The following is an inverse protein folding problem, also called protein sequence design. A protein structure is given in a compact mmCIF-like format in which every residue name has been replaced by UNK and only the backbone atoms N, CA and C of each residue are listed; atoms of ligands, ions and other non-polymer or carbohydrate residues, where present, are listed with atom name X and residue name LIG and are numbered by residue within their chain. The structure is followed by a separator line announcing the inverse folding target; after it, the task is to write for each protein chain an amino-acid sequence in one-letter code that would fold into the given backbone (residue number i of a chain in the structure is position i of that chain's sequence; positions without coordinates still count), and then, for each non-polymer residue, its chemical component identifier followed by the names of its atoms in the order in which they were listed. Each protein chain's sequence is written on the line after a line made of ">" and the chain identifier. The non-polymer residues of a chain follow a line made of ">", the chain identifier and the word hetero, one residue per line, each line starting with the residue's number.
data_IF_767628945000
#
_entry.id   IF_767628945000
#
_cell.length_a   1.000
_cell.length_b   1.000
_cell.length_c   1.000
_cell.angle_alpha   90.00
_cell.angle_beta   90.00
_cell.angle_gamma   90.00
#
_symmetry.space_group_name_H-M   'P 1'
#
loop_
_entity.id
_entity.type
_entity.pdbx_description
1 polymer ?
#
# COMPACT_ATOMS: atom_id res chain seq x y z
N UNK A 1 -21.37 -33.99 49.75
CA UNK A 1 -21.31 -33.56 50.82
C UNK A 1 -20.26 -33.28 51.57
N UNK A 2 -19.45 -33.53 51.13
CA UNK A 2 -17.96 -33.47 51.77
C UNK A 2 -17.49 -31.67 51.20
N UNK A 3 -17.85 -31.28 50.15
CA UNK A 3 -18.20 -29.70 49.50
C UNK A 3 -18.63 -28.74 50.39
N UNK A 4 -19.93 -29.47 50.77
CA UNK A 4 -20.63 -28.15 51.78
C UNK A 4 -19.98 -28.14 52.84
N UNK A 5 -19.40 -29.15 53.68
CA UNK A 5 -19.01 -28.92 54.95
C UNK A 5 -18.00 -28.58 54.94
N UNK A 6 -16.84 -28.34 54.22
CA UNK A 6 -15.71 -28.05 53.55
C UNK A 6 -16.07 -26.34 53.68
N UNK A 7 -16.99 -25.45 52.88
CA UNK A 7 -17.77 -24.50 52.74
C UNK A 7 -17.91 -23.93 54.40
N UNK A 8 -18.90 -24.45 54.85
CA UNK A 8 -19.27 -24.48 56.42
C UNK A 8 -18.23 -24.15 57.21
N UNK A 9 -16.99 -24.88 57.26
CA UNK A 9 -16.01 -24.89 58.37
C UNK A 9 -15.21 -23.58 57.60
N UNK A 10 -14.83 -23.52 56.84
CA UNK A 10 -13.83 -22.24 55.85
C UNK A 10 -14.93 -21.10 56.19
N UNK A 11 -15.94 -21.30 56.23
CA UNK A 11 -17.10 -19.62 56.80
C UNK A 11 -17.02 -19.76 58.28
N UNK A 12 -17.09 -20.38 58.80
CA UNK A 12 -16.43 -20.48 60.51
C UNK A 12 -15.55 -19.83 61.00
N UNK A 13 -14.35 -20.60 60.33
CA UNK A 13 -12.67 -20.03 60.47
C UNK A 13 -12.89 -18.43 59.96
N UNK A 14 -12.94 -18.66 59.15
CA UNK A 14 -13.06 -17.03 58.39
C UNK A 14 -13.84 -15.82 59.75
N UNK A 15 -14.94 -16.16 60.14
CA UNK A 15 -15.52 -15.39 60.91
C UNK A 15 -14.32 -15.59 61.84
N UNK A 16 -14.11 -16.39 62.67
CA UNK A 16 -13.54 -16.79 64.11
C UNK A 16 -12.02 -15.77 63.85
N UNK A 17 -11.67 -15.91 62.52
CA UNK A 17 -10.28 -15.19 61.88
C UNK A 17 -10.79 -13.68 62.14
N UNK A 18 -11.91 -13.05 61.81
CA UNK A 18 -12.16 -12.03 61.65
C UNK A 18 -12.94 -11.55 63.37
N UNK A 19 -13.35 -12.22 64.03
CA UNK A 19 -13.14 -11.82 65.50
C UNK A 19 -12.43 -11.39 66.87
N UNK A 20 -11.08 -12.42 65.66
CA UNK A 20 -9.75 -12.62 66.47
C UNK A 20 -8.75 -11.05 66.08
N UNK A 21 -8.98 -10.78 64.73
CA UNK A 21 -8.65 -9.56 64.52
C UNK A 21 -9.04 -8.39 64.87
N UNK A 22 -10.55 -8.17 65.48
CA UNK A 22 -11.05 -7.23 66.22
C UNK A 22 -10.85 -7.27 67.86
N UNK A 23 -10.42 -8.35 68.52
CA UNK A 23 -9.66 -8.13 69.87
C UNK A 23 -8.34 -7.99 69.77
N UNK A 24 -7.60 -8.16 68.40
CA UNK A 24 -6.20 -7.59 68.25
C UNK A 24 -6.06 -6.47 68.38
N UNK A 25 -7.13 -5.83 67.31
CA UNK A 25 -7.07 -4.39 66.98
C UNK A 25 -7.53 -3.37 68.68
N UNK A 26 -8.09 -4.57 69.31
CA UNK A 26 -7.97 -2.88 70.15
C UNK A 26 -7.48 -3.56 71.39
N UNK A 27 -6.64 -4.29 71.29
CA UNK A 27 -5.21 -4.38 72.64
C UNK A 27 -3.94 -3.73 71.99
N UNK A 28 -3.74 -2.81 73.27
CA UNK A 28 -2.63 -2.03 72.72
C UNK A 28 -1.22 -2.78 72.66
N UNK A 29 -1.31 -3.65 73.37
CA UNK A 29 0.11 -4.80 73.08
C UNK A 29 0.59 -5.46 72.27
N UNK A 30 -1.08 -5.61 71.46
CA UNK A 30 -0.52 -6.80 69.98
C UNK A 30 -0.25 -5.86 68.86
N UNK A 31 0.22 -4.56 69.24
CA UNK A 31 0.73 -3.50 67.76
C UNK A 31 1.73 -4.53 66.94
N UNK A 32 1.61 -4.86 66.04
CA UNK A 32 2.98 -5.31 65.42
C UNK A 32 3.79 -4.41 64.69
N UNK A 33 5.03 -4.33 65.21
CA UNK A 33 6.15 -3.82 65.23
C UNK A 33 6.47 -2.96 63.50
N UNK A 34 6.47 -2.01 63.07
CA UNK A 34 6.46 -1.99 62.17
C UNK A 34 7.32 -2.03 61.36
N UNK A 35 8.58 -2.46 61.46
CA UNK A 35 9.52 -3.42 60.98
C UNK A 35 8.89 -4.89 60.40
N UNK A 36 7.99 -5.62 61.02
CA UNK A 36 6.93 -6.50 60.96
C UNK A 36 6.40 -6.84 59.97
N UNK A 37 5.55 -5.42 59.96
CA UNK A 37 4.45 -4.84 59.43
C UNK A 37 5.09 -4.58 57.40
N UNK A 38 6.47 -3.89 57.66
CA UNK A 38 6.81 -3.67 56.17
C UNK A 38 7.73 -5.01 55.75
N UNK A 39 8.22 -5.90 56.53
CA UNK A 39 8.51 -7.09 55.61
C UNK A 39 7.14 -7.82 55.43
N UNK A 40 6.51 -8.02 55.80
CA UNK A 40 4.95 -9.23 55.69
C UNK A 40 4.60 -8.14 54.61
N UNK A 41 4.61 -6.64 53.90
CA UNK A 41 4.22 -5.60 52.95
C UNK A 41 5.47 -6.25 51.67
N UNK A 42 6.34 -6.02 52.14
CA UNK A 42 7.45 -6.33 51.32
C UNK A 42 7.00 -8.00 50.71
N UNK A 43 7.07 -8.64 51.24
CA UNK A 43 6.93 -10.36 50.74
C UNK A 43 5.82 -10.71 50.33
N UNK A 44 4.29 -10.11 50.64
CA UNK A 44 2.85 -9.95 49.92
C UNK A 44 3.27 -9.66 48.77
N UNK A 45 3.55 -8.14 48.25
CA UNK A 45 4.11 -7.76 47.15
C UNK A 45 5.22 -8.46 45.97
N UNK A 46 5.79 -9.02 46.83
CA UNK A 46 6.92 -9.99 45.87
C UNK A 46 6.26 -10.77 45.29
N UNK A 47 5.56 -11.79 46.22
CA UNK A 47 4.36 -12.70 46.32
C UNK A 47 3.47 -12.77 45.29
N UNK A 48 3.03 -11.45 44.96
CA UNK A 48 1.50 -10.63 44.07
C UNK A 48 2.28 -10.66 42.94
N UNK A 49 3.56 -9.79 42.66
CA UNK A 49 4.29 -9.55 41.75
C UNK A 49 5.06 -11.19 40.73
N UNK A 50 5.36 -12.13 41.50
CA UNK A 50 5.89 -13.53 40.81
C UNK A 50 4.53 -13.74 40.42
N UNK A 51 3.43 -13.88 41.05
CA UNK A 51 1.92 -14.57 40.49
C UNK A 51 1.97 -13.47 39.30
N UNK A 52 1.69 -12.47 39.61
CA UNK A 52 1.24 -11.85 38.11
C UNK A 52 1.71 -12.01 36.85
N UNK A 53 3.35 -11.95 36.91
CA UNK A 53 4.12 -12.02 36.11
C UNK A 53 4.19 -13.53 35.47
N UNK A 54 3.79 -14.37 35.89
CA UNK A 54 3.49 -15.58 35.69
C UNK A 54 2.18 -15.78 34.93
N UNK A 55 0.66 -15.13 35.37
CA UNK A 55 0.07 -14.89 34.77
C UNK A 55 -0.45 -14.12 33.52
N UNK A 56 0.75 -13.11 33.37
CA UNK A 56 0.86 -12.07 32.36
C UNK A 56 1.78 -12.91 31.45
N UNK A 57 2.76 -13.66 31.27
CA UNK A 57 3.46 -14.22 30.46
C UNK A 57 2.50 -15.54 29.71
N UNK A 58 1.84 -16.01 30.47
CA UNK A 58 0.87 -16.61 29.58
C UNK A 58 -0.13 -16.07 28.86
N UNK A 59 -0.82 -14.93 29.27
CA UNK A 59 -1.80 -13.99 28.49
C UNK A 59 -1.03 -13.12 27.28
N UNK A 60 -0.09 -12.93 27.76
CA UNK A 60 0.74 -12.22 26.19
C UNK A 60 1.26 -13.11 25.15
N UNK A 61 1.57 -14.03 26.00
CA UNK A 61 2.16 -15.39 24.41
C UNK A 61 0.69 -15.71 24.17
N UNK A 62 -0.63 -16.25 24.29
CA UNK A 62 -1.69 -16.52 23.92
C UNK A 62 -2.36 -15.33 23.29
N UNK A 63 -2.14 -13.88 23.44
CA UNK A 63 -2.56 -12.80 22.49
C UNK A 63 -1.45 -12.89 21.09
N UNK A 64 -0.09 -12.99 21.61
CA UNK A 64 0.64 -12.76 20.60
C UNK A 64 0.37 -14.08 19.58
N UNK A 65 0.33 -14.82 19.98
CA UNK A 65 -0.03 -16.35 18.72
C UNK A 65 -1.36 -16.20 18.38
N UNK A 66 -2.45 -15.43 18.62
CA UNK A 66 -3.56 -15.16 17.89
C UNK A 66 -3.29 -13.99 16.72
N UNK A 67 -2.47 -12.99 17.56
CA UNK A 67 -1.94 -11.73 16.27
C UNK A 67 -1.03 -12.48 14.59
N UNK A 68 -0.16 -13.11 15.35
CA UNK A 68 0.32 -14.20 14.71
C UNK A 68 -0.27 -14.54 13.44
N UNK A 69 -1.29 -15.42 14.00
CA UNK A 69 -1.97 -16.47 13.32
C UNK A 69 -3.13 -15.28 12.53
N UNK A 70 -3.19 -14.29 13.03
CA UNK A 70 -3.92 -13.12 11.60
C UNK A 70 -3.64 -12.97 11.20
N UNK A 71 -2.20 -12.06 11.45
CA UNK A 71 -1.25 -11.35 10.28
C UNK A 71 -0.95 -12.85 9.36
N UNK A 72 -0.71 -14.15 9.71
CA UNK A 72 -0.33 -14.69 8.67
C UNK A 72 -1.51 -15.37 7.44
N UNK A 73 -2.51 -15.33 8.28
CA UNK A 73 -3.74 -15.28 7.39
C UNK A 73 -4.23 -14.21 6.62
N UNK A 74 -3.82 -12.90 6.84
CA UNK A 74 -4.03 -11.79 6.08
C UNK A 74 -2.61 -12.11 4.89
N UNK A 75 -1.78 -12.30 5.21
CA UNK A 75 -0.25 -12.45 3.78
C UNK A 75 -0.59 -13.62 2.94
N UNK A 76 -1.72 -14.45 3.64
CA UNK A 76 -1.60 -15.87 2.93
C UNK A 76 -3.09 -15.29 1.11
N UNK A 77 -3.71 -14.61 2.55
CA UNK A 77 -5.15 -14.22 1.88
C UNK A 77 -4.70 -12.87 0.29
N UNK A 78 -3.70 -12.60 0.74
CA UNK A 78 -3.17 -11.26 0.11
C UNK A 78 -1.98 -11.56 -1.09
N UNK A 79 -1.38 -12.88 -0.49
CA UNK A 79 -0.67 -13.59 -1.37
C UNK A 79 -1.48 -14.26 -2.48
N UNK A 80 -2.46 -15.16 -2.10
CA UNK A 80 -3.54 -15.69 -2.64
C UNK A 80 -4.33 -14.80 -3.76
N UNK A 81 -4.74 -13.57 -2.99
CA UNK A 81 -5.34 -12.48 -4.42
C UNK A 81 -4.51 -12.04 -5.23
N UNK A 82 -3.06 -11.74 -5.09
CA UNK A 82 -2.14 -11.50 -6.13
C UNK A 82 -1.87 -12.34 -6.90
N UNK A 83 -1.83 -13.63 -6.69
CA UNK A 83 -1.64 -14.55 -7.50
C UNK A 83 -2.57 -15.19 -8.28
N UNK A 84 -3.95 -15.00 -8.16
CA UNK A 84 -5.29 -15.44 -8.69
C UNK A 84 -5.56 -14.21 -9.40
N UNK A 85 -5.73 -12.83 -9.37
CA UNK A 85 -6.15 -11.68 -9.93
C UNK A 85 -5.02 -10.89 -10.43
N UNK A 86 -5.14 -11.17 -11.84
CA UNK A 86 -3.84 -10.51 -12.51
C UNK A 86 -4.48 -8.74 -12.71
N UNK A 87 -5.59 -8.55 -12.55
CA UNK A 87 -5.86 -6.94 -12.11
C UNK A 87 -5.46 -6.43 -10.64
N UNK A 88 -5.58 -7.02 -9.83
CA UNK A 88 -5.08 -6.66 -8.41
C UNK A 88 -3.54 -6.12 -8.60
N UNK A 89 -2.96 -6.90 -9.30
CA UNK A 89 -0.91 -7.06 -9.79
C UNK A 89 -1.42 -5.31 -10.79
N UNK A 90 -1.93 -5.40 -11.73
CA UNK A 90 -2.07 -4.49 -12.51
C UNK A 90 -2.66 -2.74 -11.72
N UNK A 91 -3.20 -2.83 -10.63
CA UNK A 91 -3.57 -1.54 -9.89
C UNK A 91 -2.58 -1.90 -8.54
N UNK A 92 -1.81 -2.63 -8.34
CA UNK A 92 -0.59 -2.29 -7.41
C UNK A 92 0.41 -1.48 -7.74
N UNK A 93 0.55 -1.76 -9.06
CA UNK A 93 1.54 -1.11 -9.99
C UNK A 93 1.13 0.29 -10.45
N UNK A 94 -0.02 0.81 -10.09
CA UNK A 94 -0.66 2.21 -10.73
C UNK A 94 -0.68 2.73 -9.46
N UNK A 95 -0.62 2.21 -7.85
CA UNK A 95 0.00 2.67 -6.92
C UNK A 95 1.36 3.27 -7.00
N UNK A 96 2.54 3.28 -7.62
CA UNK A 96 3.63 3.78 -8.04
C UNK A 96 3.69 5.02 -8.98
N UNK A 97 2.55 5.74 -9.47
CA UNK A 97 2.37 6.98 -9.93
C UNK A 97 2.59 7.89 -8.30
N UNK A 98 3.70 8.52 -8.54
CA UNK A 98 4.29 10.03 -7.78
C UNK A 98 3.69 11.15 -8.28
N UNK A 99 3.16 11.61 -7.47
CA UNK A 99 2.67 13.18 -8.20
C UNK A 99 3.29 14.28 -7.01
N UNK A 100 4.10 14.76 -7.38
CA UNK A 100 5.00 16.07 -6.83
C UNK A 100 4.13 17.16 -7.45
N UNK A 101 4.83 18.21 -6.64
CA UNK A 101 3.79 19.58 -6.97
C UNK A 101 4.23 20.30 -8.73
N UNK A 102 5.65 19.56 -8.95
CA UNK A 102 6.25 19.70 -10.12
C UNK A 102 6.07 19.06 -11.18
N UNK A 103 5.80 17.86 -10.82
CA UNK A 103 6.47 16.79 -11.79
C UNK A 103 5.14 15.48 -11.26
N UNK A 104 4.86 14.62 -12.54
CA UNK A 104 4.38 13.04 -12.39
C UNK A 104 4.92 12.09 -12.54
N UNK A 105 5.58 11.21 -11.79
CA UNK A 105 6.24 10.11 -12.07
C UNK A 105 5.30 8.80 -12.25
N UNK A 106 5.59 8.55 -13.31
CA UNK A 106 5.18 7.15 -13.60
C UNK A 106 6.57 6.24 -13.15
N UNK A 107 6.38 5.53 -11.98
CA UNK A 107 7.41 4.33 -12.07
C UNK A 107 6.55 3.01 -12.00
N UNK A 108 7.06 1.73 -12.79
CA UNK A 108 7.05 0.73 -12.36
C UNK A 108 7.74 -0.54 -11.82
N UNK A 109 7.65 -0.83 -10.96
CA UNK A 109 8.10 -2.09 -10.16
C UNK A 109 9.48 -2.87 -10.96
N UNK A 110 10.42 -3.09 -11.13
CA UNK A 110 11.28 -3.82 -11.51
C UNK A 110 11.05 -4.64 -11.63
N UNK A 111 10.53 -5.25 -12.81
CA UNK A 111 10.67 -6.90 -13.46
C UNK A 111 12.00 -6.96 -14.66
N UNK A 112 12.92 -7.52 -14.44
CA UNK A 112 14.18 -7.29 -15.26
C UNK A 112 13.61 -8.58 -15.98
N UNK A 113 12.88 -8.64 -17.63
CA UNK A 113 12.94 -9.86 -17.98
C UNK A 113 14.13 -9.25 -19.14
N UNK A 114 15.29 -10.55 -19.64
CA UNK A 114 16.24 -10.22 -20.06
C UNK A 114 16.19 -10.44 -21.46
N UNK A 115 14.94 -10.72 -21.95
CA UNK A 115 14.53 -11.12 -23.54
C UNK A 115 13.37 -10.02 -23.31
N UNK A 116 14.37 -9.02 -24.00
CA UNK A 116 13.64 -7.69 -24.70
C UNK A 116 13.94 -7.79 -26.78
N UNK A 117 12.34 -8.44 -26.91
CA UNK A 117 12.26 -8.51 -28.50
C UNK A 117 11.45 -7.53 -28.78
N UNK A 118 12.67 -6.75 -29.98
CA UNK A 118 12.07 -5.20 -30.66
C UNK A 118 10.92 -5.89 -31.17
N UNK A 119 10.49 -7.18 -31.60
CA UNK A 119 9.70 -7.06 -32.59
C UNK A 119 8.15 -6.38 -32.78
N UNK A 120 8.21 -6.00 -31.57
CA UNK A 120 6.87 -5.78 -31.65
C UNK A 120 5.84 -4.13 -31.31
N UNK A 121 7.27 -3.34 -31.92
CA UNK A 121 7.47 -1.83 -31.40
C UNK A 121 6.83 -1.04 -32.56
N UNK A 122 5.57 -1.25 -33.21
CA UNK A 122 5.55 -0.41 -34.64
C UNK A 122 4.47 0.33 -33.88
N UNK A 123 4.76 1.89 -34.70
CA UNK A 123 3.81 3.18 -34.11
C UNK A 123 3.24 3.31 -35.31
N UNK A 124 1.92 2.99 -35.58
CA UNK A 124 1.52 3.30 -36.90
C UNK A 124 -0.14 3.82 -36.61
N UNK A 125 -0.73 5.37 -36.15
CA UNK A 125 -2.24 5.66 -35.94
C UNK A 125 -3.00 5.63 -37.01
N UNK A 126 -3.88 4.91 -37.19
CA UNK A 126 -5.22 4.40 -37.70
C UNK A 126 -5.08 5.62 -38.46
N UNK A 127 -5.63 6.71 -37.53
CA UNK A 127 -6.07 8.44 -37.86
C UNK A 127 -5.31 8.88 -37.21
N UNK A 128 -5.01 10.44 -37.90
CA UNK A 128 -4.55 11.63 -37.39
C UNK A 128 -5.32 13.10 -38.13
N UNK A 129 -5.39 14.00 -37.35
CA UNK A 129 -5.80 15.15 -37.82
C UNK A 129 -5.70 15.82 -39.17
N UNK A 130 -6.63 16.32 -39.69
CA UNK A 130 -6.00 16.82 -41.60
C UNK A 130 -4.85 17.73 -41.61
N UNK A 131 -3.84 17.27 -42.71
CA UNK A 131 -2.68 18.23 -42.49
C UNK A 131 -1.29 18.02 -41.90
N UNK A 132 -1.63 16.82 -40.68
CA UNK A 132 -0.46 16.01 -40.25
C UNK A 132 0.23 15.04 -40.95
N UNK A 133 1.61 15.21 -40.68
CA UNK A 133 2.60 14.41 -41.56
C UNK A 133 3.71 14.14 -41.19
N UNK A 134 4.04 13.11 -41.14
CA UNK A 134 5.54 12.18 -40.09
C UNK A 134 6.28 13.66 -40.50
N UNK A 135 6.97 13.60 -39.47
CA UNK A 135 8.02 14.99 -39.46
C UNK A 135 9.71 14.24 -38.66
N UNK A 136 9.33 13.48 -37.88
CA UNK A 136 10.00 12.64 -37.26
C UNK A 136 10.02 11.22 -36.83
N UNK A 137 11.13 10.47 -36.86
CA UNK A 137 11.04 9.48 -36.25
C UNK A 137 12.48 8.78 -35.69
N UNK A 138 12.52 7.90 -34.46
CA UNK A 138 13.35 7.01 -34.70
C UNK A 138 13.08 5.96 -33.44
N UNK A 139 14.60 5.42 -33.29
CA UNK A 139 14.19 3.92 -31.97
C UNK A 139 15.58 4.17 -31.78
N UNK A 140 15.60 3.86 -30.53
CA UNK A 140 16.64 3.89 -29.08
C UNK A 140 16.56 2.41 -28.24
N UNK A 141 17.40 1.87 -28.46
CA UNK A 141 16.94 0.78 -27.59
C UNK A 141 15.86 0.00 -27.65
N UNK A 142 14.77 0.21 -26.54
CA UNK A 142 13.54 0.06 -26.21
C UNK A 142 12.72 0.96 -26.45
N UNK A 143 13.03 2.12 -27.08
CA UNK A 143 12.16 3.33 -27.11
C UNK A 143 11.70 3.52 -28.56
N UNK A 144 10.82 3.47 -29.13
CA UNK A 144 10.28 4.04 -30.73
C UNK A 144 9.14 4.89 -30.61
N UNK A 145 10.08 6.10 -31.12
CA UNK A 145 9.07 7.37 -31.78
C UNK A 145 8.49 7.92 -33.15
N UNK A 146 7.62 8.30 -32.94
CA UNK A 146 7.15 9.24 -34.18
C UNK A 146 6.47 10.57 -33.74
N UNK A 147 7.00 11.35 -34.76
CA UNK A 147 6.13 12.75 -34.46
C UNK A 147 5.26 13.25 -35.82
N UNK A 148 4.58 13.87 -35.51
CA UNK A 148 3.22 14.09 -36.64
C UNK A 148 3.72 16.11 -36.29
N UNK A 149 3.80 16.70 -37.62
CA UNK A 149 3.61 17.64 -38.05
C UNK A 149 2.49 18.45 -38.79
N UNK A 150 1.70 19.79 -38.50
CA UNK A 150 0.72 20.46 -39.97
C UNK A 150 1.70 21.68 -39.99
N UNK A 151 0.74 22.08 -40.86
CA UNK A 151 1.71 23.21 -41.47
C UNK A 151 1.60 24.56 -40.71
N UNK A 152 1.16 24.52 -39.47
CA UNK A 152 0.40 25.48 -38.46
C UNK A 152 1.81 24.96 -37.49
N UNK A 153 2.57 24.38 -37.44
CA UNK A 153 3.92 23.43 -36.84
C UNK A 153 2.73 23.24 -34.95
N UNK A 154 1.40 22.94 -35.04
CA UNK A 154 1.07 21.63 -34.36
C UNK A 154 1.58 20.63 -34.51
N UNK A 155 1.81 19.64 -33.20
CA UNK A 155 2.86 18.41 -33.52
C UNK A 155 1.76 17.55 -32.27
N UNK A 156 2.53 16.21 -32.59
CA UNK A 156 1.83 15.29 -31.70
C UNK A 156 3.21 14.41 -31.92
N UNK A 157 3.80 14.15 -30.70
CA UNK A 157 4.88 12.79 -30.70
C UNK A 157 3.99 11.78 -29.96
N UNK A 158 4.11 10.37 -30.65
CA UNK A 158 3.47 9.01 -29.68
C UNK A 158 4.89 8.49 -30.00
N UNK A 159 5.28 7.91 -28.46
CA UNK A 159 6.38 7.19 -27.71
C UNK A 159 6.11 5.76 -27.60
N UNK A 160 6.11 4.78 -27.90
CA UNK A 160 5.94 3.73 -27.01
C UNK A 160 7.50 3.23 -26.55
N UNK A 161 7.70 2.70 -25.21
CA UNK A 161 8.71 2.15 -24.71
C UNK A 161 8.33 0.92 -23.33
N UNK A 162 9.42 0.03 -23.40
CA UNK A 162 9.08 -1.01 -21.91
C UNK A 162 9.40 0.17 -20.89
N UNK A 163 8.69 -0.17 -19.86
CA UNK A 163 8.66 0.43 -18.22
C UNK A 163 9.30 -0.27 -17.77
N UNK A 164 10.39 -1.34 -17.45
CA UNK A 164 11.57 -1.58 -16.89
C UNK A 164 12.69 -0.89 -16.70
N UNK A 165 12.38 0.09 -17.80
CA UNK A 165 13.45 0.89 -18.93
C UNK A 165 13.67 2.35 -17.83
N UNK A 166 13.06 2.79 -16.62
CA UNK A 166 13.03 3.41 -15.80
C UNK A 166 11.72 4.24 -15.72
N UNK A 167 11.62 5.35 -14.73
CA UNK A 167 10.38 6.58 -14.38
C UNK A 167 10.50 6.83 -15.59
N UNK A 168 9.14 7.42 -15.75
CA UNK A 168 8.47 8.21 -16.66
C UNK A 168 7.91 9.86 -15.59
N UNK A 169 9.05 10.67 -15.95
CA UNK A 169 9.01 11.68 -15.89
C UNK A 169 7.93 12.74 -16.60
N UNK A 170 6.84 13.09 -16.16
CA UNK A 170 6.29 14.56 -17.34
C UNK A 170 6.04 15.56 -16.02
N UNK A 171 6.30 16.72 -16.73
CA UNK A 171 5.67 18.12 -16.23
C UNK A 171 4.63 18.15 -16.20
N UNK A 172 4.00 18.02 -14.70
CA UNK A 172 2.86 18.54 -14.43
C UNK A 172 2.54 19.88 -13.45
N UNK A 173 3.30 20.21 -13.52
CA UNK A 173 3.22 21.95 -12.53
C UNK A 173 2.33 22.72 -12.79
N UNK A 174 0.71 23.13 -12.67
CA UNK A 174 -0.13 23.84 -12.66
C UNK A 174 -1.08 23.56 -14.25
N UNK A 175 -0.69 22.18 -13.97
CA UNK A 175 -1.47 20.95 -15.14
C UNK A 175 -2.88 20.71 -14.68
N UNK A 176 -3.61 20.36 -15.59
CA UNK A 176 -4.95 19.69 -15.28
C UNK A 176 -4.81 18.06 -15.48
N UNK A 177 -5.11 17.29 -14.22
CA UNK A 177 -4.88 15.44 -14.74
C UNK A 177 -6.26 15.25 -14.55
N UNK A 178 -6.16 14.66 -15.67
CA UNK A 178 -8.08 13.95 -15.93
C UNK A 178 -7.83 11.97 -16.20
N UNK A 179 -8.46 11.16 -14.67
CA UNK A 179 -7.88 10.42 -15.31
C UNK A 179 -8.97 9.28 -16.75
N UNK A 180 -8.84 8.83 -17.56
CA UNK A 180 -9.91 8.40 -18.73
C UNK A 180 -9.33 7.12 -18.89
N UNK A 181 -10.12 6.70 -20.24
CA UNK A 181 -9.84 5.05 -20.10
C UNK A 181 -9.76 5.13 -22.04
N UNK A 182 -8.36 4.56 -22.47
CA UNK A 182 -8.57 4.29 -24.30
C UNK A 182 -8.09 2.63 -24.13
N UNK A 183 -9.19 2.18 -24.84
CA UNK A 183 -9.10 0.80 -25.55
C UNK A 183 -9.09 -0.20 -24.34
N UNK A 184 -9.64 -0.12 -22.61
CA UNK A 184 -9.84 -0.65 -21.72
C UNK A 184 -8.42 -0.33 -20.84
N UNK A 185 -7.62 0.02 -21.35
CA UNK A 185 -6.45 0.58 -20.46
C UNK A 185 -6.53 2.18 -19.72
N UNK A 186 -6.66 2.15 -18.24
CA UNK A 186 -6.30 3.54 -17.68
C UNK A 186 -5.40 4.48 -18.21
N UNK A 187 -5.43 5.56 -18.39
CA UNK A 187 -4.56 6.46 -19.28
C UNK A 187 -4.95 7.69 -18.09
N UNK A 188 -3.98 8.82 -18.11
CA UNK A 188 -3.66 9.83 -17.44
C UNK A 188 -3.49 10.93 -18.26
N UNK A 189 -4.73 11.64 -18.57
CA UNK A 189 -4.43 12.86 -19.40
C UNK A 189 -3.75 14.05 -19.01
N UNK A 190 -2.93 15.01 -19.25
CA UNK A 190 -2.28 16.03 -18.46
C UNK A 190 -2.02 16.99 -19.51
N UNK A 191 -2.81 18.31 -18.58
CA UNK A 191 -2.87 19.71 -19.68
C UNK A 191 -2.39 20.21 -19.41
N UNK A 192 -1.87 21.59 -20.01
CA UNK A 192 -1.35 22.44 -19.57
C UNK A 192 -1.32 23.60 -20.85
N UNK A 193 -2.06 24.61 -20.89
CA UNK A 193 -1.90 25.68 -21.61
C UNK A 193 -2.55 25.12 -23.32
N UNK A 194 -1.48 24.90 -24.16
CA UNK A 194 -1.30 24.37 -25.44
C UNK A 194 -0.78 23.00 -25.57
N UNK A 195 -0.01 22.83 -24.26
CA UNK A 195 0.48 21.71 -24.43
C UNK A 195 -0.23 20.46 -23.98
N UNK A 196 -0.05 19.06 -24.09
CA UNK A 196 -0.98 17.78 -23.84
C UNK A 196 -0.38 16.69 -23.77
N UNK A 197 -0.23 16.05 -22.88
CA UNK A 197 0.23 14.30 -22.31
C UNK A 197 -0.48 13.89 -22.13
N UNK A 198 -0.62 12.60 -22.77
CA UNK A 198 -1.82 11.24 -22.78
C UNK A 198 -0.82 10.21 -22.59
N UNK A 199 -0.79 9.59 -21.15
CA UNK A 199 0.06 8.36 -20.66
C UNK A 199 -0.75 7.21 -20.90
N UNK A 200 -0.61 6.65 -21.07
CA UNK A 200 -1.16 5.23 -21.15
C UNK A 200 -0.27 3.94 -21.06
N UNK A 201 -0.55 3.35 -19.74
CA UNK A 201 0.74 2.13 -19.00
C UNK A 201 -0.13 0.93 -19.68
N UNK A 202 0.72 0.09 -19.59
CA UNK A 202 0.06 -1.90 -19.91
C UNK A 202 1.55 -2.43 -18.66
N UNK A 203 0.95 -2.46 -18.05
CA UNK A 203 1.76 -3.33 -16.94
C UNK A 203 1.64 -4.96 -17.61
N UNK A 204 0.55 -4.90 -18.19
CA UNK A 204 0.80 -6.34 -18.47
C UNK A 204 1.73 -6.68 -19.86
N UNK A 205 2.24 -6.17 -20.51
CA UNK A 205 2.71 -6.54 -21.61
C UNK A 205 3.91 -5.66 -21.03
N UNK A 206 4.39 -4.87 -19.87
CA UNK A 206 5.62 -4.30 -20.33
C UNK A 206 5.68 -2.95 -20.41
N UNK A 207 4.89 -2.39 -21.43
CA UNK A 207 4.57 -1.25 -22.25
C UNK A 207 4.19 -0.04 -21.49
N UNK A 208 4.82 0.96 -21.84
CA UNK A 208 4.30 2.59 -21.62
C UNK A 208 3.90 3.11 -23.46
N UNK A 209 3.12 3.92 -23.30
CA UNK A 209 2.90 4.64 -24.45
C UNK A 209 2.03 5.68 -24.03
N UNK A 210 3.17 7.15 -24.42
CA UNK A 210 2.94 8.66 -24.41
C UNK A 210 2.48 9.50 -25.82
N UNK A 211 1.79 10.19 -25.55
CA UNK A 211 1.79 11.19 -26.33
C UNK A 211 2.00 12.42 -25.64
N UNK A 212 2.73 13.30 -26.88
CA UNK A 212 2.96 14.16 -26.31
C UNK A 212 2.62 15.78 -27.43
N UNK A 213 2.00 16.78 -27.19
CA UNK A 213 1.23 17.19 -28.50
C UNK A 213 1.55 18.87 -28.15
N UNK A 214 1.57 19.92 -29.04
CA UNK A 214 1.32 21.03 -28.54
C UNK A 214 0.54 21.64 -29.59
N UNK A 215 -0.65 22.36 -29.31
CA UNK A 215 -1.64 22.90 -30.49
C UNK A 215 -2.39 22.26 -30.84
N UNK A 216 -2.88 21.01 -30.10
CA UNK A 216 -3.77 19.81 -30.62
C UNK A 216 -4.58 19.87 -29.81
N UNK A 217 -6.09 19.59 -30.22
CA UNK A 217 -7.02 19.43 -29.25
C UNK A 217 -6.73 18.01 -28.24
N UNK A 218 -7.40 18.28 -27.15
CA UNK A 218 -7.38 17.15 -26.12
C UNK A 218 -8.24 16.23 -26.84
N UNK A 219 -9.47 15.93 -27.78
CA UNK A 219 -10.30 15.26 -28.29
C UNK A 219 -9.36 15.01 -29.27
N UNK A 220 -8.58 15.15 -29.75
CA UNK A 220 -7.91 14.79 -31.14
C UNK A 220 -7.20 13.78 -30.64
N UNK A 221 -5.91 14.56 -29.61
CA UNK A 221 -4.76 13.28 -28.83
C UNK A 221 -5.96 11.84 -28.43
N UNK A 222 -7.02 12.17 -28.30
CA UNK A 222 -7.62 10.53 -27.27
C UNK A 222 -7.98 9.88 -28.70
N UNK A 223 -8.26 10.87 -29.72
CA UNK A 223 -8.91 9.83 -31.17
C UNK A 223 -7.97 9.20 -31.28
N UNK A 224 -6.38 9.56 -31.29
CA UNK A 224 -5.23 9.30 -32.13
C UNK A 224 -5.48 8.02 -30.81
N UNK A 225 -4.95 8.04 -29.58
CA UNK A 225 -5.02 7.00 -29.49
C UNK A 225 -6.10 6.00 -29.16
N UNK A 226 -6.93 6.06 -29.57
CA UNK A 226 -8.16 4.98 -29.68
C UNK A 226 -7.99 4.48 -30.94
N UNK A 227 -7.06 5.16 -32.12
CA UNK A 227 -6.59 4.54 -33.01
C UNK A 227 -5.40 4.17 -33.54
N UNK A 228 -4.51 4.24 -32.23
CA UNK A 228 -3.21 3.05 -32.17
C UNK A 228 -3.31 1.67 -31.83
N UNK A 229 -3.02 0.81 -32.90
CA UNK A 229 -2.83 -0.49 -32.21
C UNK A 229 -1.77 -0.52 -30.98
N UNK A 230 -2.13 -0.34 -29.68
CA UNK A 230 -1.62 -0.75 -28.39
C UNK A 230 -1.16 -1.91 -27.92
#
# INVERSE_FOLDING_TARGET
>A
MFAILMDAVAEQEGKRGLQLMEELEQDPSAQVPEEVQRKAEKTIRKAFAAKNRESMKHFTFKVAQRIAIAVFAAAVLTAGTFAAFPEVRANLYNLIIREYEDHTEFNYAEQFSDEYSSADFTIEPGWLPDGFTLSDEGQVDALIYKTYQNKNKADVSITKRIMSGGPLLVDSENAIKTKITIQKHEATLIEKEAWRCLVIPMPKDDKIVYFESNGVSSADVIKIAENLPL
#
